data_IF_929454126492
#
_entry.id   IF_929454126492
#
_cell.length_a   1.000
_cell.length_b   1.000
_cell.length_c   1.000
_cell.angle_alpha   90.00
_cell.angle_beta   90.00
_cell.angle_gamma   90.00
#
_symmetry.space_group_name_H-M   'P 1'
#
loop_
_entity.id
_entity.type
_entity.pdbx_description
1 polymer ?
#
# COMPACT_ATOMS: atom_id res chain seq x y z
N UNK A 1 7.70 -4.18 36.70
CA UNK A 1 8.13 -4.86 35.37
C UNK A 1 7.97 -6.06 35.00
N UNK A 2 7.42 -6.23 33.95
CA UNK A 2 7.25 -7.58 33.09
C UNK A 2 7.41 -7.61 31.94
N UNK A 3 8.14 -8.72 31.46
CA UNK A 3 9.21 -7.91 30.16
C UNK A 3 8.41 -8.41 29.27
N UNK A 4 8.92 -7.30 28.16
CA UNK A 4 8.56 -7.15 26.68
C UNK A 4 9.03 -8.55 25.86
N UNK A 5 7.83 -9.34 25.36
CA UNK A 5 7.80 -10.00 24.57
C UNK A 5 8.11 -9.67 23.38
N UNK A 6 9.23 -9.80 22.82
CA UNK A 6 9.71 -9.34 21.48
C UNK A 6 9.06 -10.51 20.43
N UNK A 7 8.12 -9.82 20.00
CA UNK A 7 6.76 -11.00 18.79
C UNK A 7 7.41 -11.22 17.65
N UNK A 8 8.38 -12.57 17.91
CA UNK A 8 8.55 -12.69 16.43
C UNK A 8 7.86 -12.57 15.35
N UNK A 9 8.55 -11.81 14.33
CA UNK A 9 7.40 -11.49 13.19
C UNK A 9 7.62 -12.25 12.50
N UNK A 10 6.27 -13.11 12.05
CA UNK A 10 6.23 -14.32 11.26
C UNK A 10 6.07 -13.84 9.70
N UNK A 11 7.03 -14.49 9.37
CA UNK A 11 7.69 -14.50 7.79
C UNK A 11 6.40 -14.37 7.09
N UNK A 12 5.29 -14.93 7.36
CA UNK A 12 3.97 -14.86 6.40
C UNK A 12 2.59 -14.25 6.30
N UNK A 13 3.11 -13.26 7.67
CA UNK A 13 1.48 -12.54 7.54
C UNK A 13 2.37 -10.79 7.42
N UNK A 14 0.90 -10.54 6.51
CA UNK A 14 1.36 -8.93 6.41
C UNK A 14 1.76 -8.25 7.72
N UNK A 15 2.45 -7.03 7.27
CA UNK A 15 2.44 -6.38 8.02
C UNK A 15 1.16 -5.23 8.24
N UNK A 16 0.28 -5.48 9.56
CA UNK A 16 -0.82 -4.28 9.80
C UNK A 16 -0.76 -3.51 10.15
N UNK A 17 0.52 -2.77 10.77
CA UNK A 17 0.82 -1.66 11.34
C UNK A 17 0.37 -0.42 10.29
N UNK A 18 0.24 -0.56 9.13
CA UNK A 18 -0.25 0.66 8.26
C UNK A 18 -1.70 -0.16 7.37
N UNK A 19 -2.26 1.32 6.88
CA UNK A 19 -3.90 0.84 6.39
C UNK A 19 -3.31 -0.04 4.78
N UNK A 20 -3.94 -0.78 4.15
CA UNK A 20 -3.67 -1.24 2.74
C UNK A 20 -3.80 -0.02 1.83
N UNK A 21 -3.06 0.64 1.13
CA UNK A 21 -3.83 0.99 0.05
C UNK A 21 -4.92 0.72 -0.92
N UNK A 22 -5.57 -0.44 -0.92
CA UNK A 22 -6.70 -1.21 -1.69
C UNK A 22 -7.83 -0.15 -0.42
N UNK A 23 -7.54 -0.32 0.27
CA UNK A 23 -8.81 0.26 1.55
C UNK A 23 -9.73 1.51 1.02
N UNK A 24 -8.79 2.25 -0.08
CA UNK A 24 -9.30 3.71 -0.33
C UNK A 24 -9.90 3.58 -1.55
N UNK A 25 -11.11 4.06 -1.38
CA UNK A 25 -12.36 4.46 -3.07
C UNK A 25 -11.49 5.38 -3.89
N UNK A 26 -11.74 5.72 -4.80
CA UNK A 26 -11.39 6.61 -6.28
C UNK A 26 -11.29 7.92 -5.36
N UNK A 27 -11.95 8.28 -4.59
CA UNK A 27 -12.78 9.68 -4.14
C UNK A 27 -11.87 10.06 -2.38
N UNK A 28 -11.87 8.67 -2.07
CA UNK A 28 -11.17 9.10 -0.84
C UNK A 28 -9.87 8.68 -1.51
N UNK A 29 -9.26 8.48 -2.27
CA UNK A 29 -7.82 8.90 -2.68
C UNK A 29 -7.83 10.00 -3.01
N UNK A 30 -8.92 10.74 -3.75
CA UNK A 30 -8.85 11.73 -4.12
C UNK A 30 -8.60 13.00 -3.18
N UNK A 31 -9.14 13.17 -1.85
CA UNK A 31 -9.47 13.91 -0.86
C UNK A 31 -8.13 13.65 0.23
N UNK A 32 -7.62 13.04 0.01
CA UNK A 32 -6.54 12.02 1.00
C UNK A 32 -5.20 13.16 0.10
N UNK A 33 -5.01 12.65 -1.44
CA UNK A 33 -4.44 13.37 -1.83
C UNK A 33 -4.48 15.42 -1.93
N UNK A 34 -5.34 15.61 -1.78
CA UNK A 34 -5.44 17.18 -1.30
C UNK A 34 -4.83 17.51 0.23
N UNK A 35 -5.41 16.72 0.53
CA UNK A 35 -5.01 16.71 2.57
C UNK A 35 -3.76 16.94 2.34
N UNK A 36 -2.78 15.96 1.78
CA UNK A 36 -1.57 15.96 1.95
C UNK A 36 -0.59 16.98 0.53
N UNK A 37 -1.81 17.95 -0.17
CA UNK A 37 -0.81 18.79 -1.07
C UNK A 37 -0.72 18.55 -2.10
N UNK A 38 -1.24 17.17 -2.48
CA UNK A 38 -1.04 16.55 -4.06
C UNK A 38 -2.45 17.08 -5.33
N UNK A 39 -2.20 16.90 -6.14
CA UNK A 39 -3.41 17.43 -7.17
C UNK A 39 -4.05 16.19 -7.12
N UNK A 40 -5.37 16.41 -7.16
CA UNK A 40 -6.42 15.37 -7.55
C UNK A 40 -6.31 13.98 -8.58
N UNK A 41 -5.58 14.71 -9.49
CA UNK A 41 -5.29 13.43 -11.08
C UNK A 41 -4.29 12.74 -10.51
N UNK A 42 -3.56 13.04 -9.34
CA UNK A 42 -2.56 11.56 -9.23
C UNK A 42 -3.69 10.40 -8.96
N UNK A 43 -4.67 10.61 -8.12
CA UNK A 43 -5.20 9.24 -7.73
C UNK A 43 -5.35 8.76 -9.14
N UNK A 44 -5.02 9.02 -10.01
CA UNK A 44 -6.48 8.17 -11.10
C UNK A 44 -4.58 7.54 -11.75
N UNK A 45 -3.65 8.20 -11.92
CA UNK A 45 -2.15 7.25 -12.02
C UNK A 45 -2.05 6.29 -11.08
N UNK A 46 -2.36 6.51 -9.46
CA UNK A 46 -2.20 5.67 -8.69
C UNK A 46 -3.09 4.41 -8.62
N UNK A 47 -4.57 4.41 -9.18
CA UNK A 47 -5.28 3.43 -9.45
C UNK A 47 -4.87 2.78 -10.67
N UNK A 48 -4.27 3.32 -11.76
CA UNK A 48 -4.24 2.71 -12.92
C UNK A 48 -2.69 1.41 -12.79
N UNK A 49 -1.55 1.97 -11.74
CA UNK A 49 -0.88 1.29 -11.10
C UNK A 49 -1.53 -0.24 -10.28
N UNK A 50 -2.43 0.32 -9.19
CA UNK A 50 -2.91 -0.60 -8.36
C UNK A 50 -4.03 -1.75 -9.00
N UNK A 51 -4.67 -1.42 -10.11
CA UNK A 51 -5.59 -1.82 -10.65
C UNK A 51 -5.42 -2.59 -12.10
N UNK A 52 -4.79 -2.23 -13.03
CA UNK A 52 -4.33 -2.19 -14.31
C UNK A 52 -3.11 -2.88 -14.07
N UNK A 53 -2.12 -2.28 -13.76
CA UNK A 53 -0.83 -2.87 -14.04
C UNK A 53 -0.54 -3.78 -12.64
N UNK A 54 -1.74 -3.77 -11.84
CA UNK A 54 -1.27 -4.64 -10.70
C UNK A 54 0.17 -4.54 -10.07
N UNK A 55 0.82 -3.70 -9.90
CA UNK A 55 2.23 -3.75 -9.28
C UNK A 55 2.08 -4.04 -7.64
N UNK A 56 3.63 -4.74 -7.82
CA UNK A 56 3.45 -5.82 -6.13
C UNK A 56 4.05 -4.48 -5.11
N UNK A 57 4.75 -3.28 -5.47
CA UNK A 57 5.22 -2.19 -4.90
C UNK A 57 4.64 -0.77 -5.54
N UNK A 58 4.83 0.17 -4.31
CA UNK A 58 4.94 1.75 -4.66
C UNK A 58 6.01 2.21 -5.65
N UNK A 59 7.07 1.55 -5.15
CA UNK A 59 8.44 1.76 -5.95
C UNK A 59 8.31 1.52 -7.54
N UNK A 60 7.60 0.48 -7.97
CA UNK A 60 7.18 0.45 -9.55
C UNK A 60 6.62 1.42 -10.10
N UNK A 61 5.84 2.82 -9.74
CA UNK A 61 4.77 3.34 -9.93
C UNK A 61 5.81 5.00 -10.49
N UNK A 62 6.55 4.74 -11.58
CA UNK A 62 7.89 5.13 -12.14
C UNK A 62 7.25 6.79 -12.65
N UNK A 63 5.32 6.70 -12.67
CA UNK A 63 4.88 8.39 -13.19
C UNK A 63 5.15 9.31 -12.25
N UNK A 64 5.11 8.78 -11.15
CA UNK A 64 4.72 9.41 -9.91
C UNK A 64 6.28 9.95 -9.35
N UNK A 65 6.22 10.98 -8.53
CA UNK A 65 7.33 12.20 -8.13
C UNK A 65 8.01 10.84 -7.14
N UNK A 66 9.30 11.47 -6.55
CA UNK A 66 10.01 10.64 -5.02
C UNK A 66 9.10 10.62 -4.07
N UNK A 67 8.55 12.36 -3.69
CA UNK A 67 8.34 12.47 -2.61
C UNK A 67 7.04 11.71 -2.52
N UNK A 68 6.06 11.71 -3.82
CA UNK A 68 4.52 11.37 -3.97
C UNK A 68 4.88 9.73 -3.77
N UNK A 69 5.65 9.01 -4.18
CA UNK A 69 5.98 7.42 -3.68
C UNK A 69 6.33 7.62 -2.01
N UNK A 70 7.24 8.38 -1.11
CA UNK A 70 7.65 8.29 -0.18
C UNK A 70 6.36 8.94 0.75
N UNK A 71 5.87 9.61 0.22
CA UNK A 71 4.39 9.98 1.36
C UNK A 71 3.60 8.70 1.36
N UNK A 72 2.86 8.10 0.05
CA UNK A 72 2.62 6.91 0.29
C UNK A 72 2.67 5.81 0.89
N UNK A 73 4.58 5.40 1.12
CA UNK A 73 4.73 4.33 1.38
C UNK A 73 4.71 4.66 2.76
N UNK A 74 4.97 5.67 3.19
CA UNK A 74 4.66 5.88 4.83
C UNK A 74 3.12 5.85 5.88
N UNK A 75 2.52 6.22 4.58
CA UNK A 75 0.84 5.94 4.98
C UNK A 75 0.43 4.68 4.86
N UNK A 76 0.92 4.02 3.71
CA UNK A 76 -0.16 3.03 3.34
C UNK A 76 1.50 1.76 3.30
N UNK A 77 0.41 0.53 2.83
CA UNK A 77 1.48 -0.10 1.96
C UNK A 77 0.23 -1.20 1.34
N UNK A 78 0.63 -1.80 0.36
CA UNK A 78 0.49 -2.60 -1.12
C UNK A 78 0.55 -4.13 -0.74
N UNK A 79 -0.77 -4.40 0.21
CA UNK A 79 -0.97 -6.11 0.40
C UNK A 79 -1.30 -7.11 -0.36
N UNK A 80 -0.26 -7.83 -0.96
CA UNK A 80 -0.84 -8.45 -1.84
C UNK A 80 -1.26 -9.72 -1.01
N UNK A 81 -1.87 -10.45 -1.71
CA UNK A 81 -2.24 -11.88 -0.94
C UNK A 81 -1.05 -13.18 -1.25
N UNK A 82 -0.69 -13.21 -0.49
CA UNK A 82 0.06 -14.74 -1.00
C UNK A 82 -0.31 -15.79 -0.37
N UNK A 83 -0.38 -16.71 -1.65
CA UNK A 83 -0.87 -18.07 -1.61
C UNK A 83 -0.35 -19.25 -1.03
N UNK A 84 -0.54 -19.43 0.12
CA UNK A 84 -0.49 -19.45 1.38
C UNK A 84 0.06 -21.49 0.99
N UNK A 85 -1.59 -22.01 0.85
CA UNK A 85 -1.45 -23.50 0.47
C UNK A 85 -2.28 -23.68 -0.79
N UNK A 86 -1.32 -24.03 -1.94
CA UNK A 86 -2.04 -24.39 -3.21
C UNK A 86 -2.45 -26.23 -3.53
N UNK A 87 -3.39 -26.54 -3.30
CA UNK A 87 -3.83 -28.05 -3.49
C UNK A 87 -3.96 -28.30 -4.92
N UNK A 88 -3.37 -29.23 -5.80
CA UNK A 88 -3.43 -29.45 -6.89
C UNK A 88 -3.82 -30.99 -6.99
N UNK A 89 -4.78 -31.60 -7.82
CA UNK A 89 -5.45 -32.61 -7.77
C UNK A 89 -4.35 -34.06 -8.68
#
# INVERSE_FOLDING_TARGET
MITAEKKKKNKFLPNFDKQSIYSLRFDEMQNWLVEQGQQKFRAKQIFEWLYQKRVDSIDEMTNLSKDLRQLLKDNFTVTTLTTVVKQES
#
